data_IF_641125711560
#
_entry.id   IF_641125711560
#
_cell.length_a   1.000
_cell.length_b   1.000
_cell.length_c   1.000
_cell.angle_alpha   90.00
_cell.angle_beta   90.00
_cell.angle_gamma   90.00
#
_symmetry.space_group_name_H-M   'P 1'
#
loop_
_entity.id
_entity.type
_entity.pdbx_description
1 polymer ?
#
# COMPACT_ATOMS: atom_id res chain seq x y z
N UNK A 1 3.77 24.52 -4.30
CA UNK A 1 2.91 25.04 -4.71
C UNK A 1 3.08 24.24 -6.52
N UNK A 2 2.03 23.48 -6.93
CA UNK A 2 1.60 23.38 -8.46
C UNK A 2 1.79 24.23 -9.34
N UNK A 3 1.74 24.94 -10.17
CA UNK A 3 1.76 25.84 -10.78
C UNK A 3 0.21 25.54 -11.81
N UNK A 4 -0.69 26.34 -11.80
CA UNK A 4 -1.82 25.68 -12.13
C UNK A 4 -1.88 25.51 -13.87
N UNK A 5 -2.17 24.14 -13.92
CA UNK A 5 -1.85 23.57 -15.31
C UNK A 5 -0.38 22.39 -15.54
N UNK A 6 -0.06 22.03 -14.17
CA UNK A 6 0.75 21.24 -14.37
C UNK A 6 0.43 19.83 -13.62
N UNK A 7 0.34 19.00 -14.63
CA UNK A 7 0.13 17.24 -14.00
C UNK A 7 1.52 16.81 -13.42
N UNK A 8 1.20 16.46 -12.00
CA UNK A 8 2.37 16.22 -11.44
C UNK A 8 2.33 14.51 -11.77
N UNK A 9 1.30 13.83 -12.29
CA UNK A 9 1.27 12.49 -13.21
C UNK A 9 1.83 12.16 -14.19
N UNK A 10 1.87 13.65 -15.56
CA UNK A 10 3.16 13.31 -16.92
C UNK A 10 4.15 13.29 -16.90
N UNK A 11 5.00 11.78 -16.30
CA UNK A 11 5.81 11.35 -16.17
C UNK A 11 5.84 10.36 -17.45
N UNK A 12 7.02 10.66 -18.35
CA UNK A 12 7.63 9.64 -19.60
C UNK A 12 7.49 7.91 -19.43
N UNK A 13 7.43 8.08 -18.33
CA UNK A 13 7.39 6.37 -18.11
C UNK A 13 6.56 5.43 -16.89
N UNK A 14 5.63 6.72 -16.42
CA UNK A 14 4.15 6.08 -15.64
C UNK A 14 3.39 6.40 -16.69
N UNK A 15 2.84 4.73 -16.36
CA UNK A 15 1.93 4.35 -17.16
C UNK A 15 -0.03 3.83 -16.12
N UNK A 16 -1.00 4.61 -16.22
CA UNK A 16 -1.75 3.90 -15.85
C UNK A 16 -2.62 2.30 -15.93
N UNK A 17 -2.87 1.29 -15.33
CA UNK A 17 -3.73 0.06 -15.69
C UNK A 17 -5.01 0.58 -15.11
N UNK A 18 -6.12 0.10 -16.35
CA UNK A 18 -7.32 0.70 -15.86
C UNK A 18 -8.40 -0.30 -15.70
N UNK A 19 -8.42 -1.60 -16.32
CA UNK A 19 -8.73 -2.77 -15.93
C UNK A 19 -7.48 -3.92 -15.60
N UNK A 20 -8.34 -4.68 -15.37
CA UNK A 20 -7.92 -6.46 -14.76
C UNK A 20 -7.24 -6.79 -15.93
N UNK A 21 -7.24 -7.16 -16.70
CA UNK A 21 -6.48 -7.42 -18.04
C UNK A 21 -4.82 -6.70 -17.72
N UNK A 22 -5.44 -5.53 -18.10
CA UNK A 22 -4.07 -4.56 -18.02
C UNK A 22 -3.20 -4.78 -17.09
N UNK A 23 -3.49 -4.50 -15.52
CA UNK A 23 -2.82 -4.92 -14.26
C UNK A 23 -2.72 -6.73 -14.56
N UNK A 24 -3.07 -7.13 -15.21
CA UNK A 24 -2.31 -8.76 -15.33
C UNK A 24 -1.31 -8.72 -16.10
N UNK A 25 -1.12 -8.23 -17.23
CA UNK A 25 -0.40 -8.16 -18.37
C UNK A 25 1.21 -7.74 -17.59
N UNK A 26 1.09 -6.72 -16.56
CA UNK A 26 2.32 -6.21 -15.89
C UNK A 26 3.13 -7.37 -15.32
N UNK A 27 2.41 -8.85 -14.78
CA UNK A 27 2.98 -9.70 -14.76
C UNK A 27 3.93 -10.54 -15.37
N UNK A 28 4.20 -9.84 -16.58
CA UNK A 28 5.02 -10.47 -17.50
C UNK A 28 6.39 -9.64 -17.34
N UNK A 29 6.60 -8.72 -16.47
CA UNK A 29 7.78 -7.85 -16.27
C UNK A 29 8.60 -8.42 -15.11
N UNK A 30 9.72 -9.19 -15.73
CA UNK A 30 10.63 -9.53 -14.72
C UNK A 30 11.61 -8.46 -14.32
N UNK A 31 11.92 -7.19 -14.45
CA UNK A 31 12.40 -6.47 -14.31
C UNK A 31 12.61 -5.20 -14.69
N UNK A 32 13.13 -3.62 -14.09
CA UNK A 32 13.08 -2.51 -14.45
C UNK A 32 12.16 -1.94 -14.45
N UNK A 33 10.88 -2.33 -13.55
CA UNK A 33 9.67 -1.80 -13.30
C UNK A 33 9.45 -1.59 -11.96
N UNK A 34 8.83 -0.51 -11.47
CA UNK A 34 7.97 -0.30 -10.49
C UNK A 34 6.56 -0.14 -10.42
N UNK A 35 5.76 -1.46 -10.12
CA UNK A 35 4.30 -1.35 -9.89
C UNK A 35 3.71 -0.90 -8.41
N UNK A 36 2.90 0.23 -8.78
CA UNK A 36 2.07 1.06 -8.01
C UNK A 36 0.69 0.71 -7.32
N UNK A 37 0.31 -0.27 -6.57
CA UNK A 37 -0.94 -1.31 -6.05
C UNK A 37 -1.34 -0.38 -4.76
N UNK A 38 -2.65 0.19 -4.85
CA UNK A 38 -3.58 -0.34 -3.36
C UNK A 38 -4.54 -1.63 -3.22
N UNK A 39 -4.90 -2.12 -1.80
CA UNK A 39 -4.69 -1.42 -0.80
C UNK A 39 -3.54 -1.73 -0.12
N UNK A 40 -2.93 -0.81 0.92
CA UNK A 40 -1.80 -0.61 1.48
C UNK A 40 -1.61 -1.39 2.43
N UNK A 41 -3.32 -1.94 3.26
CA UNK A 41 -2.84 -3.48 4.16
C UNK A 41 -2.97 -4.28 3.40
N UNK A 42 -2.94 -4.78 2.17
CA UNK A 42 -3.02 -5.97 1.22
C UNK A 42 -4.51 -6.99 1.90
N UNK A 43 -5.14 -6.13 2.08
CA UNK A 43 -6.66 -6.50 2.34
C UNK A 43 -7.69 -6.95 1.27
N UNK A 44 -6.99 -6.64 -0.06
CA UNK A 44 -8.16 -6.64 -1.36
C UNK A 44 -7.15 -5.54 -2.26
N UNK A 45 -8.28 -5.76 -3.48
CA UNK A 45 -7.45 -4.94 -4.58
C UNK A 45 -6.93 -5.76 -5.30
N UNK A 46 -5.92 -5.62 -6.96
CA UNK A 46 -5.13 -5.64 -7.54
C UNK A 46 -3.74 -6.13 -6.89
N UNK A 47 -3.24 -5.68 -5.27
CA UNK A 47 -1.81 -5.79 -4.80
C UNK A 47 -2.02 -7.29 -4.39
N UNK A 48 -2.99 -8.03 -4.42
CA UNK A 48 -2.84 -9.06 -4.18
C UNK A 48 -2.34 -10.09 -5.35
N UNK A 49 -3.13 -9.86 -6.29
CA UNK A 49 -2.44 -10.41 -7.17
C UNK A 49 -1.23 -10.21 -8.00
N UNK A 50 -0.69 -9.01 -7.99
CA UNK A 50 0.95 -8.72 -7.77
C UNK A 50 1.67 -9.53 -6.52
N UNK A 51 1.37 -9.17 -5.24
CA UNK A 51 2.04 -9.85 -4.42
C UNK A 51 2.12 -11.75 -4.94
N UNK A 52 1.06 -12.31 -4.96
CA UNK A 52 0.82 -13.42 -5.45
C UNK A 52 2.25 -14.03 -6.65
N UNK A 53 2.33 -13.31 -7.30
CA UNK A 53 3.21 -13.32 -8.22
C UNK A 53 4.95 -12.93 -8.08
N UNK A 54 5.54 -12.18 -7.17
CA UNK A 54 6.36 -11.02 -7.11
C UNK A 54 6.71 -11.78 -5.72
N UNK A 55 6.28 -11.89 -4.46
CA UNK A 55 6.38 -12.31 -3.36
C UNK A 55 7.59 -13.05 -2.88
N UNK A 56 7.76 -13.99 -4.10
CA UNK A 56 8.48 -15.45 -4.41
C UNK A 56 9.79 -15.08 -4.85
N UNK A 57 9.70 -14.08 -5.56
CA UNK A 57 11.27 -13.53 -6.26
C UNK A 57 12.51 -12.68 -5.45
N UNK A 58 13.32 -13.48 -5.18
CA UNK A 58 14.40 -13.33 -4.28
C UNK A 58 14.96 -11.74 -4.58
N UNK A 59 14.78 -11.65 -5.94
CA UNK A 59 15.78 -10.57 -6.50
C UNK A 59 14.70 -9.41 -6.67
N UNK A 60 13.76 -9.10 -6.37
CA UNK A 60 12.22 -8.53 -6.04
C UNK A 60 11.92 -7.74 -4.75
N UNK A 61 11.80 -6.44 -4.56
CA UNK A 61 11.73 -5.74 -3.61
C UNK A 61 9.86 -5.76 -3.40
N UNK A 62 9.64 -4.90 -2.23
CA UNK A 62 8.24 -5.05 -2.00
C UNK A 62 8.11 -4.35 -0.94
N UNK A 63 8.04 -2.85 -1.36
CA UNK A 63 8.13 -1.81 -0.53
C UNK A 63 6.72 -0.88 0.20
N UNK A 64 6.31 -1.42 1.15
CA UNK A 64 4.93 -0.92 1.81
C UNK A 64 5.23 0.65 2.58
N UNK A 65 4.50 1.30 2.16
CA UNK A 65 4.04 3.03 2.58
C UNK A 65 2.93 3.36 3.27
N UNK A 66 3.15 3.63 4.37
CA UNK A 66 2.40 3.57 5.85
C UNK A 66 2.41 3.13 6.87
N UNK A 67 1.01 3.04 6.98
CA UNK A 67 0.75 2.42 8.38
C UNK A 67 0.28 0.75 8.08
N UNK A 68 0.48 -0.35 8.63
CA UNK A 68 -0.03 -1.80 8.62
C UNK A 68 -0.52 -2.24 9.45
N UNK A 69 -2.20 -2.47 9.68
CA UNK A 69 -2.79 -2.63 11.19
C UNK A 69 -2.58 -3.89 11.31
N UNK A 70 -2.69 -4.37 12.93
CA UNK A 70 -2.56 -6.10 13.04
C UNK A 70 -3.33 -6.93 12.31
N UNK A 71 -2.85 -7.75 12.34
CA UNK A 71 -4.07 -8.79 11.53
C UNK A 71 -3.94 -8.99 10.07
N UNK A 72 -3.54 -7.78 9.46
CA UNK A 72 -3.49 -7.63 7.85
C UNK A 72 -2.31 -8.25 7.67
N UNK A 73 -2.48 -8.95 5.76
CA UNK A 73 -1.30 -9.29 5.61
C UNK A 73 -0.03 -9.09 5.01
N UNK A 74 -0.09 -7.34 5.04
CA UNK A 74 0.78 -6.63 5.00
C UNK A 74 1.73 -6.79 6.64
N UNK A 75 1.28 -6.42 7.60
CA UNK A 75 1.69 -6.76 8.82
C UNK A 75 2.44 -7.94 8.95
N UNK A 76 1.37 -9.47 8.40
CA UNK A 76 2.47 -10.43 8.50
C UNK A 76 3.73 -10.66 7.86
N UNK A 77 3.70 -10.12 6.55
CA UNK A 77 4.88 -9.66 5.86
C UNK A 77 6.04 -9.06 6.43
N UNK A 78 5.39 -8.08 7.31
CA UNK A 78 6.29 -6.70 7.80
C UNK A 78 6.92 -7.80 8.68
N UNK A 79 6.39 -8.77 9.96
CA UNK A 79 6.60 -9.46 10.84
C UNK A 79 7.89 -10.37 10.43
N UNK A 80 8.26 -10.53 9.53
CA UNK A 80 8.90 -11.17 8.82
C UNK A 80 8.94 -12.77 8.05
N UNK A 81 7.26 -13.08 8.34
CA UNK A 81 6.33 -14.21 8.05
C UNK A 81 7.24 -15.22 6.78
N UNK A 82 7.59 -16.13 7.04
CA UNK A 82 8.21 -16.98 5.72
C UNK A 82 7.43 -17.40 4.87
N UNK A 83 6.00 -17.35 4.57
CA UNK A 83 5.26 -17.57 3.82
C UNK A 83 4.11 -17.34 4.08
N UNK A 84 2.67 -17.17 2.83
CA UNK A 84 1.85 -16.25 3.26
C UNK A 84 0.62 -17.16 2.42
N UNK A 85 -0.53 -17.29 3.36
CA UNK A 85 -1.54 -17.37 2.27
C UNK A 85 -2.31 -16.30 1.75
N UNK A 86 -2.18 -16.62 -0.08
CA UNK A 86 -2.79 -15.76 -0.56
C UNK A 86 -3.37 -16.04 -2.11
N UNK A 87 -4.98 -16.07 -2.03
CA UNK A 87 -6.16 -16.49 -3.02
C UNK A 87 -6.24 -18.38 -2.74
N UNK A 88 -5.57 -18.56 -1.91
CA UNK A 88 -5.32 -20.28 -1.48
C UNK A 88 -4.59 -20.85 -1.95
N UNK A 89 -3.47 -20.23 -2.17
CA UNK A 89 -2.05 -20.69 -2.54
C UNK A 89 -1.15 -19.87 -1.23
N UNK A 90 -0.22 -21.30 -0.98
CA UNK A 90 0.83 -20.42 -0.02
C UNK A 90 1.65 -19.89 -0.98
N UNK A 91 2.33 -18.91 -0.56
CA UNK A 91 3.52 -18.08 -1.58
C UNK A 91 4.48 -17.79 -0.44
N UNK A 92 5.97 -18.19 -0.53
CA UNK A 92 7.10 -17.80 -0.02
C UNK A 92 7.30 -16.39 0.27
N UNK A 93 7.94 -15.66 1.16
CA UNK A 93 8.49 -14.28 1.34
C UNK A 93 10.02 -14.78 1.22
N UNK A 94 10.04 -14.66 -0.09
CA UNK A 94 11.82 -14.23 -0.81
C UNK A 94 12.14 -12.89 -1.12
N UNK A 95 11.25 -11.84 -1.71
CA UNK A 95 11.37 -10.67 -2.37
C UNK A 95 11.65 -10.00 -0.63
N UNK A 96 12.57 -8.72 -0.78
CA UNK A 96 13.34 -7.87 -0.19
C UNK A 96 11.88 -7.17 -0.01
N UNK A 97 11.87 -6.83 1.92
CA UNK A 97 10.63 -6.15 2.18
C UNK A 97 11.03 -5.17 2.94
N UNK A 98 10.27 -3.92 2.83
CA UNK A 98 11.04 -2.59 3.05
C UNK A 98 9.81 -1.73 3.54
N UNK A 99 10.24 -0.72 3.99
CA UNK A 99 8.79 0.47 4.66
C UNK A 99 9.53 2.05 4.57
N UNK A 100 8.44 2.42 3.96
CA UNK A 100 8.59 4.12 4.33
C UNK A 100 7.37 4.41 4.63
N UNK A 101 7.56 5.32 6.41
CA UNK A 101 6.55 5.32 7.26
C UNK A 101 6.57 7.26 7.00
N UNK A 102 7.16 7.76 5.50
CA UNK A 102 7.56 9.35 6.01
C UNK A 102 6.18 9.89 4.97
N UNK A 103 5.13 8.82 4.14
CA UNK A 103 4.38 9.22 3.16
C UNK A 103 2.59 9.31 3.90
N UNK A 104 2.78 9.17 5.29
CA UNK A 104 1.31 9.19 5.93
C UNK A 104 0.80 10.45 5.57
N UNK A 105 -0.73 10.55 5.10
CA UNK A 105 -1.34 11.70 5.24
C UNK A 105 -2.43 11.45 6.58
N UNK A 106 -2.24 10.61 7.35
CA UNK A 106 -3.15 10.63 8.47
C UNK A 106 -2.97 11.53 9.48
N UNK A 107 -3.59 12.44 10.25
CA UNK A 107 -3.25 13.10 11.23
C UNK A 107 -2.69 11.98 12.32
N UNK A 108 -1.97 12.38 13.19
CA UNK A 108 -1.20 11.66 14.53
C UNK A 108 -2.71 11.98 15.73
N UNK A 109 -2.20 11.09 16.59
CA UNK A 109 -3.51 11.23 17.71
C UNK A 109 -3.30 12.52 18.63
N UNK A 110 -1.88 13.02 18.51
CA UNK A 110 -1.98 14.55 18.76
C UNK A 110 -2.75 15.95 18.48
N UNK A 111 -2.48 15.83 17.14
CA UNK A 111 -3.02 16.42 15.65
C UNK A 111 -4.86 16.26 16.54
N UNK A 112 -5.27 15.04 15.81
CA UNK A 112 -6.61 14.74 16.38
C UNK A 112 -7.08 15.11 17.74
N UNK A 113 -6.25 14.90 18.66
CA UNK A 113 -6.97 15.50 20.17
C UNK A 113 -6.72 17.18 19.74
N UNK A 114 -6.01 17.72 19.87
CA UNK A 114 -5.77 19.15 18.91
C UNK A 114 -7.06 19.73 18.18
N UNK A 115 -7.10 18.90 17.19
CA UNK A 115 -8.36 19.64 16.24
C UNK A 115 -9.73 19.44 17.13
N UNK A 116 -9.99 17.76 17.92
CA UNK A 116 -11.05 17.80 18.78
C UNK A 116 -11.36 19.21 20.07
N UNK A 117 -9.75 19.18 20.22
CA UNK A 117 -10.23 20.44 21.50
C UNK A 117 -10.73 21.69 20.71
N UNK A 118 -10.61 21.71 19.89
CA UNK A 118 -11.48 23.34 18.88
C UNK A 118 -12.49 23.26 18.61
N UNK A 119 -13.05 21.76 18.63
CA UNK A 119 -14.62 21.88 17.71
C UNK A 119 -15.67 22.20 18.99
N UNK A 120 -15.45 22.48 20.23
CA UNK A 120 -16.24 22.86 21.18
C UNK A 120 -16.54 22.11 22.21
N UNK A 121 -17.28 21.79 22.76
CA UNK A 121 -18.15 20.22 23.32
C UNK A 121 -19.17 19.63 23.06
N UNK A 122 -19.01 19.15 22.12
CA UNK A 122 -19.92 18.48 21.16
C UNK A 122 -20.63 17.67 21.98
N UNK A 123 -22.15 16.94 22.24
CA UNK A 123 -22.58 16.18 22.85
C UNK A 123 -22.14 14.54 22.40
N UNK A 124 -21.67 14.22 21.41
CA UNK A 124 -21.40 12.95 20.90
C UNK A 124 -20.08 13.21 19.92
N UNK A 125 -18.72 12.21 19.84
CA UNK A 125 -17.71 12.11 18.81
C UNK A 125 -17.90 10.85 18.46
N UNK A 126 -17.83 10.61 17.17
CA UNK A 126 -17.88 9.19 16.57
C UNK A 126 -16.51 9.09 16.28
N UNK A 127 -16.05 7.75 16.01
CA UNK A 127 -14.46 7.72 15.63
C UNK A 127 -14.58 7.01 14.51
N UNK A 128 -13.90 7.31 13.30
CA UNK A 128 -14.11 6.12 12.31
C UNK A 128 -13.08 6.18 11.30
N UNK A 129 -12.50 4.49 11.42
CA UNK A 129 -11.90 4.78 10.54
C UNK A 129 -9.95 4.84 11.97
N UNK A 130 -10.96 3.82 13.17
CA UNK A 130 -9.29 4.34 13.58
C UNK A 130 -8.63 2.87 13.53
#
# INVERSE_FOLDING_TARGET
MLRSGDDPFRLPALHFTQDAADSAALNRIHSGAMLIAGSGMCTGGRVRHHLRHNLGQADGSVIFVGFAAEGTLARIILDGAKSVKLMGDEIPVRAQIHTINGFSAHAGQGDLLGWHARTGAPEITFLVHG
#
